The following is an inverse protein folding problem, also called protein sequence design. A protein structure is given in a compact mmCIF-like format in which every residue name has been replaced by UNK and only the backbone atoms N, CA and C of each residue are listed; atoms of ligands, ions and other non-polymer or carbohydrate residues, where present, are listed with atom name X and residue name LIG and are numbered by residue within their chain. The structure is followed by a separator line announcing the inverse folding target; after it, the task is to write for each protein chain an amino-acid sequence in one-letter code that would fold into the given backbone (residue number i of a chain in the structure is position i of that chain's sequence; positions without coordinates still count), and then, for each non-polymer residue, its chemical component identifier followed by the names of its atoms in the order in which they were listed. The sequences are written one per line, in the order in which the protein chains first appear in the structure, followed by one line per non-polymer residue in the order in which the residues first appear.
data_IF_348562824078
#
_entry.id   IF_348562824078
#
_cell.length_a   1.000
_cell.length_b   1.000
_cell.length_c   1.000
_cell.angle_alpha   90.00
_cell.angle_beta   90.00
_cell.angle_gamma   90.00
#
_symmetry.space_group_name_H-M   'P 1'
#
loop_
_entity.id
_entity.type
_entity.pdbx_description
1 polymer ?
#
# COMPACT_ATOMS: atom_id res chain seq x y z
N UNK A 1 19.44 -6.45 -9.49
CA UNK A 1 17.51 -6.39 -9.56
C UNK A 1 18.06 -5.86 -7.57
N UNK A 2 18.45 -4.94 -6.89
CA UNK A 2 18.32 -4.85 -5.50
C UNK A 2 17.03 -4.77 -4.87
N UNK A 3 16.18 -3.59 -5.46
CA UNK A 3 14.56 -3.54 -5.12
C UNK A 3 14.06 -4.98 -4.64
N UNK A 4 14.06 -5.45 -5.94
CA UNK A 4 13.61 -7.03 -5.96
C UNK A 4 13.71 -8.23 -4.83
N UNK A 5 15.01 -8.66 -4.61
CA UNK A 5 15.87 -8.99 -3.73
C UNK A 5 15.39 -8.48 -2.12
N UNK A 6 15.64 -7.16 -2.42
CA UNK A 6 14.76 -6.57 -0.75
C UNK A 6 13.50 -7.14 -0.50
N UNK A 7 12.60 -6.59 -1.46
CA UNK A 7 11.32 -7.18 -1.41
C UNK A 7 11.21 -8.43 -0.98
N UNK A 8 11.55 -9.13 -1.58
CA UNK A 8 11.70 -11.06 -1.27
C UNK A 8 12.19 -11.24 -0.28
N UNK A 9 12.97 -10.38 0.42
CA UNK A 9 13.34 -10.63 1.87
C UNK A 9 12.95 -9.86 2.99
N UNK A 10 12.47 -8.95 2.41
CA UNK A 10 11.27 -8.86 3.56
C UNK A 10 10.42 -8.90 4.29
N UNK A 11 10.44 -8.56 5.63
CA UNK A 11 9.25 -8.46 6.86
C UNK A 11 8.17 -8.04 6.76
N UNK A 12 8.64 -7.11 6.49
CA UNK A 12 7.87 -5.67 6.99
C UNK A 12 8.23 -5.03 5.36
N UNK A 13 6.92 -3.97 4.88
CA UNK A 13 7.23 -2.83 4.24
C UNK A 13 6.47 -1.87 4.72
N UNK A 14 7.09 -0.72 4.51
CA UNK A 14 6.46 0.64 5.12
C UNK A 14 5.99 1.67 3.97
N UNK A 15 4.52 1.78 3.35
CA UNK A 15 4.88 2.87 2.42
C UNK A 15 3.96 4.09 2.59
N UNK A 16 4.90 5.21 2.02
CA UNK A 16 4.74 6.53 2.67
C UNK A 16 4.56 7.53 0.98
N UNK A 17 3.73 7.79 0.45
CA UNK A 17 3.14 8.69 -0.36
C UNK A 17 2.08 9.58 0.01
N UNK A 18 1.74 10.57 -1.11
CA UNK A 18 0.94 11.54 -1.32
C UNK A 18 -0.42 10.33 -1.91
N UNK A 19 -1.37 10.40 -1.91
CA UNK A 19 -2.77 9.71 -2.77
C UNK A 19 -2.95 10.84 -3.53
N UNK A 20 -2.63 10.88 -5.55
CA UNK A 20 -2.93 11.61 -6.32
C UNK A 20 -4.46 10.90 -7.04
N UNK A 21 -5.02 11.94 -7.18
CA UNK A 21 -6.43 11.70 -7.94
C UNK A 21 -6.90 10.03 -7.77
N UNK A 22 -7.03 9.95 -6.32
CA UNK A 22 -7.26 8.21 -5.13
C UNK A 22 -6.73 7.34 -5.99
N UNK A 23 -5.38 7.47 -6.66
CA UNK A 23 -4.10 6.39 -6.35
C UNK A 23 -3.42 6.62 -6.20
N UNK A 24 -2.48 5.92 -6.97
CA UNK A 24 -0.55 6.17 -6.39
C UNK A 24 0.15 6.94 -7.25
N UNK A 25 1.02 7.42 -6.62
CA UNK A 25 2.27 8.37 -7.60
C UNK A 25 2.53 7.59 -8.40
N UNK A 26 3.11 8.06 -9.61
CA UNK A 26 3.65 7.42 -11.16
C UNK A 26 4.44 6.63 -10.52
N UNK A 27 5.55 7.22 -9.59
CA UNK A 27 6.40 6.86 -9.08
C UNK A 27 6.65 5.30 -8.36
N UNK A 28 5.38 5.37 -8.03
CA UNK A 28 5.05 4.18 -6.62
C UNK A 28 4.35 2.95 -7.45
N UNK A 29 3.48 3.56 -8.41
CA UNK A 29 3.00 2.64 -9.62
C UNK A 29 4.08 2.10 -10.66
N UNK A 30 4.67 2.46 -10.89
CA UNK A 30 6.08 2.12 -11.73
C UNK A 30 6.93 1.12 -10.85
N UNK A 31 7.07 1.50 -9.73
CA UNK A 31 7.43 0.53 -8.39
C UNK A 31 6.91 -1.01 -8.50
N UNK A 32 5.69 -0.97 -8.15
CA UNK A 32 4.66 -1.91 -8.38
C UNK A 32 4.83 -2.60 -9.67
N UNK A 33 4.74 -1.65 -10.88
CA UNK A 33 4.56 -2.72 -12.07
C UNK A 33 6.21 -3.07 -12.88
N UNK A 34 7.25 -2.78 -11.95
CA UNK A 34 8.73 -3.60 -12.13
C UNK A 34 9.18 -4.49 -10.64
N UNK A 35 8.81 -4.08 -9.92
CA UNK A 35 9.53 -5.24 -8.46
C UNK A 35 8.33 -5.97 -8.16
N UNK A 36 6.91 -5.60 -8.43
CA UNK A 36 5.84 -6.70 -8.40
C UNK A 36 5.35 -7.53 -9.33
N UNK A 37 6.64 -8.11 -9.71
CA UNK A 37 6.55 -8.66 -11.13
C UNK A 37 6.26 -10.40 -10.86
N UNK A 38 5.73 -11.20 -12.19
CA UNK A 38 5.84 -12.45 -12.01
C UNK A 38 6.81 -13.25 -11.71
N UNK A 39 6.67 -14.22 -11.59
CA UNK A 39 8.07 -15.57 -11.03
C UNK A 39 8.66 -14.69 -9.81
N UNK A 40 8.15 -13.46 -9.14
CA UNK A 40 8.90 -13.10 -7.92
C UNK A 40 7.76 -12.37 -7.07
N UNK A 41 6.88 -11.60 -6.81
CA UNK A 41 5.66 -11.46 -6.29
C UNK A 41 4.85 -12.28 -6.23
N UNK A 42 4.91 -12.79 -7.26
CA UNK A 42 3.85 -14.05 -7.52
C UNK A 42 4.16 -14.61 -8.93
N UNK A 43 3.49 -15.89 -8.84
CA UNK A 43 3.75 -17.04 -10.39
C UNK A 43 2.61 -17.37 -11.07
N UNK A 44 2.05 -17.52 -11.97
CA UNK A 44 0.83 -17.75 -12.91
C UNK A 44 1.12 -19.29 -12.77
N UNK A 45 -0.10 -20.23 -12.89
CA UNK A 45 -0.16 -21.52 -13.12
C UNK A 45 0.02 -21.72 -15.02
N UNK A 46 0.43 -22.78 -15.34
CA UNK A 46 0.85 -23.34 -16.43
C UNK A 46 -0.16 -22.58 -17.34
N UNK A 47 -1.52 -23.08 -16.86
CA UNK A 47 -2.70 -22.61 -17.94
C UNK A 47 -3.19 -21.26 -17.79
N UNK A 48 -2.34 -20.15 -17.06
CA UNK A 48 -2.77 -18.72 -16.21
C UNK A 48 -3.90 -18.85 -16.03
N UNK A 49 -4.39 -19.78 -14.86
CA UNK A 49 -5.75 -20.06 -14.31
C UNK A 49 -5.26 -19.16 -12.79
N UNK A 50 -4.62 -19.89 -11.73
CA UNK A 50 -4.31 -19.94 -10.56
C UNK A 50 -3.00 -18.80 -10.23
N UNK A 51 -3.37 -17.92 -9.24
CA UNK A 51 -1.60 -17.14 -9.11
C UNK A 51 -1.29 -17.74 -7.67
N UNK A 52 -0.45 -17.92 -7.68
CA UNK A 52 0.39 -18.52 -6.46
C UNK A 52 1.40 -17.12 -5.78
N UNK A 53 1.09 -17.48 -4.28
CA UNK A 53 1.82 -16.13 -3.80
C UNK A 53 3.69 -16.76 -3.97
N UNK A 54 4.07 -15.24 -4.14
CA UNK A 54 5.62 -15.71 -4.28
C UNK A 54 5.95 -14.49 -2.66
N UNK A 55 5.43 -13.54 -2.44
CA UNK A 55 5.89 -12.91 -1.19
C UNK A 55 5.74 -13.82 0.21
N UNK A 56 6.06 -14.47 0.82
CA UNK A 56 6.09 -15.68 1.72
C UNK A 56 6.79 -14.72 3.02
N UNK A 57 7.30 -14.13 3.03
CA UNK A 57 8.64 -13.39 3.85
C UNK A 57 7.58 -12.23 4.26
N UNK A 58 6.63 -11.71 3.57
CA UNK A 58 6.59 -10.18 3.74
C UNK A 58 5.16 -10.71 5.04
N UNK A 59 5.29 -10.13 6.03
CA UNK A 59 4.45 -10.47 7.23
C UNK A 59 3.15 -9.27 7.63
N UNK A 60 3.88 -7.90 7.43
CA UNK A 60 3.00 -6.73 7.20
C UNK A 60 3.33 -5.72 6.82
N UNK A 61 2.06 -5.10 6.34
CA UNK A 61 2.87 -3.80 5.18
C UNK A 61 2.15 -2.66 6.39
N UNK A 62 2.22 -1.58 6.16
CA UNK A 62 2.08 -0.30 6.72
C UNK A 62 2.26 0.96 6.00
N UNK A 63 1.41 1.54 6.00
CA UNK A 63 0.54 2.44 4.61
C UNK A 63 0.39 3.90 5.55
N UNK A 64 1.21 5.14 5.06
CA UNK A 64 1.04 6.14 5.94
C UNK A 64 0.74 7.08 4.27
N UNK A 65 -0.52 7.55 4.17
CA UNK A 65 -0.74 8.53 2.58
C UNK A 65 -1.73 10.27 3.46
N UNK A 66 -1.23 10.89 2.34
CA UNK A 66 -2.21 12.31 2.44
C UNK A 66 -3.02 12.37 1.08
N UNK A 67 -4.29 12.77 1.67
CA UNK A 67 -5.06 12.81 0.57
C UNK A 67 -5.74 14.25 0.59
N UNK A 68 -5.94 15.31 -0.71
CA UNK A 68 -6.39 16.81 -0.53
C UNK A 68 -8.20 16.62 -0.29
N UNK A 69 -8.78 15.21 -0.17
CA UNK A 69 -10.10 15.25 -0.15
C UNK A 69 -10.43 15.07 0.88
N UNK A 70 -11.82 15.64 1.72
CA UNK A 70 -12.31 15.03 2.84
C UNK A 70 -12.43 13.95 3.03
N UNK A 71 -12.45 12.93 4.13
CA UNK A 71 -12.79 11.45 4.20
C UNK A 71 -13.64 10.66 4.42
N UNK A 72 -14.93 11.67 3.79
CA UNK A 72 -16.46 10.71 3.60
C UNK A 72 -16.45 10.82 1.99
N UNK A 73 -15.10 11.60 1.15
CA UNK A 73 -15.10 10.88 -0.47
C UNK A 73 -14.43 10.25 -0.71
N UNK A 74 -13.59 9.85 0.09
CA UNK A 74 -12.55 8.72 -0.34
C UNK A 74 -13.25 7.26 0.37
N UNK A 75 -14.26 7.69 1.28
CA UNK A 75 -14.54 5.85 2.70
C UNK A 75 -16.28 6.08 1.25
N UNK A 76 -17.02 6.94 1.14
CA UNK A 76 -18.31 6.55 0.53
C UNK A 76 -18.50 6.79 -0.53
N UNK A 77 -17.48 7.71 -1.41
CA UNK A 77 -18.15 7.99 -3.11
C UNK A 77 -17.15 6.87 -3.38
N UNK A 78 -15.56 7.28 -3.72
CA UNK A 78 -14.89 6.19 -4.20
C UNK A 78 -14.10 4.57 -3.32
N UNK A 79 -15.06 4.16 -2.55
CA UNK A 79 -14.93 3.07 -1.37
C UNK A 79 -13.38 2.48 -1.37
N UNK A 80 -12.40 3.60 -0.99
CA UNK A 80 -11.06 3.93 -0.71
C UNK A 80 -10.29 2.95 -1.81
N UNK A 81 -10.13 3.11 -3.29
CA UNK A 81 -9.70 2.43 -4.16
C UNK A 81 -7.92 2.04 -3.74
N UNK A 82 -7.44 3.10 -3.53
CA UNK A 82 -6.08 2.57 -2.99
C UNK A 82 -5.74 1.62 -1.62
N UNK A 83 -6.53 1.65 -0.51
CA UNK A 83 -6.48 0.53 0.02
C UNK A 83 -7.47 -0.73 -0.33
N UNK A 84 -7.96 -0.49 -1.06
CA UNK A 84 -8.35 -2.23 -1.71
C UNK A 84 -7.36 -2.58 -2.61
N UNK A 85 -7.03 -2.11 -3.56
CA UNK A 85 -5.62 -2.30 -4.44
C UNK A 85 -4.71 -2.62 -3.70
N UNK A 86 -4.25 -2.36 -2.63
CA UNK A 86 -2.99 -2.43 -1.75
C UNK A 86 -3.34 -3.94 -1.10
N UNK A 87 -4.45 -3.52 -0.26
CA UNK A 87 -4.81 -5.49 0.95
C UNK A 87 -5.81 -6.51 -0.61
N UNK A 88 -6.40 -5.99 -1.14
CA UNK A 88 -6.64 -7.14 -1.72
C UNK A 88 -6.35 -7.66 -3.31
N UNK A 89 -5.94 -6.78 -4.38
CA UNK A 89 -5.11 -7.24 -5.84
C UNK A 89 -3.81 -7.69 -5.42
N UNK A 90 -2.52 -6.62 -4.20
CA UNK A 90 -1.40 -6.53 -4.18
C UNK A 90 -1.44 -7.78 -3.47
N UNK A 91 -1.60 -7.11 -1.65
CA UNK A 91 -1.11 -8.11 -0.97
C UNK A 91 -1.97 -9.75 -0.96
N UNK A 92 -3.08 -9.73 -1.46
CA UNK A 92 -3.70 -11.22 -1.63
C UNK A 92 -3.76 -11.84 -2.13
N UNK A 93 -3.28 -11.48 -3.47
CA UNK A 93 -2.48 -12.42 -4.64
C UNK A 93 -1.41 -12.92 -4.55
N UNK A 94 -0.65 -11.66 -3.72
CA UNK A 94 1.05 -12.43 -3.43
C UNK A 94 1.41 -12.54 -1.85
N UNK A 95 0.57 -12.41 -0.79
CA UNK A 95 0.73 -12.95 0.48
C UNK A 95 0.80 -13.86 0.85
N UNK A 96 0.29 -14.43 1.84
CA UNK A 96 -0.04 -15.39 2.64
C UNK A 96 -0.49 -14.94 4.15
N UNK A 97 -1.59 -14.55 4.52
CA UNK A 97 -2.13 -13.52 5.41
C UNK A 97 -1.16 -12.44 6.16
N UNK A 98 -1.01 -11.63 4.83
CA UNK A 98 -0.16 -10.32 5.82
C UNK A 98 -0.53 -9.70 6.21
N UNK A 99 -0.31 -8.91 7.79
CA UNK A 99 -1.08 -7.87 8.40
C UNK A 99 -1.12 -6.59 7.56
N UNK A 100 -1.95 -5.98 7.34
CA UNK A 100 -2.55 -4.27 6.88
C UNK A 100 -2.94 -3.48 8.05
N UNK A 101 -2.03 -2.54 7.83
CA UNK A 101 -2.57 -1.10 8.75
C UNK A 101 -2.26 0.17 7.45
N UNK A 102 -3.50 0.53 7.40
CA UNK A 102 -3.25 2.19 6.85
C UNK A 102 -3.90 3.10 7.59
N UNK A 103 -3.30 4.51 7.61
CA UNK A 103 -3.43 5.79 8.05
C UNK A 103 -3.55 6.66 6.88
N UNK A 104 -4.53 7.76 7.00
CA UNK A 104 -4.72 8.33 5.83
C UNK A 104 -5.46 9.73 6.40
N UNK A 105 -4.28 10.90 5.54
CA UNK A 105 -4.24 12.05 6.35
C UNK A 105 -4.72 13.34 5.40
N UNK A 106 -6.52 13.16 5.72
CA UNK A 106 -7.07 13.87 4.90
C UNK A 106 -7.01 15.32 4.83
N UNK A 107 -7.62 16.00 3.82
CA UNK A 107 -7.44 17.70 3.97
C UNK A 107 -6.40 18.30 4.22
N UNK A 108 -5.28 17.38 3.46
CA UNK A 108 -4.11 17.85 3.87
C UNK A 108 -3.18 19.31 3.58
N UNK A 109 -3.98 19.63 2.00
CA UNK A 109 -3.29 21.09 1.65
C UNK A 109 -4.32 22.16 3.09
N UNK A 110 -5.01 22.26 3.52
CA UNK A 110 -5.74 22.62 4.91
C UNK A 110 -5.23 22.34 6.44
N UNK A 111 -3.88 21.76 6.19
CA UNK A 111 -3.57 20.91 7.80
C UNK A 111 -2.55 22.83 8.18
N UNK A 112 -2.77 22.53 9.43
CA UNK A 112 -2.28 23.21 10.43
C UNK A 112 -1.00 22.28 10.98
N UNK A 113 -0.50 23.09 11.54
CA UNK A 113 0.57 22.24 12.46
C UNK A 113 0.21 21.10 13.77
N UNK A 114 -1.21 22.03 14.34
CA UNK A 114 -1.50 21.24 15.86
C UNK A 114 -2.25 19.65 15.09
N UNK A 115 -3.07 19.68 13.39
CA UNK A 115 -3.38 18.49 12.81
C UNK A 115 -2.21 17.57 12.34
N UNK A 116 -1.38 18.32 12.12
CA UNK A 116 0.12 17.14 11.68
C UNK A 116 0.54 16.29 12.88
N UNK A 117 0.62 17.51 13.88
CA UNK A 117 1.20 16.49 15.28
C UNK A 117 -0.04 15.63 16.12
N UNK A 118 -0.96 16.13 15.64
CA UNK A 118 -2.04 14.72 16.06
C UNK A 118 -2.06 13.41 15.43
N UNK A 119 -1.81 13.64 14.44
CA UNK A 119 -1.48 12.94 13.11
C UNK A 119 -0.04 11.85 13.33
N UNK A 120 1.11 12.37 13.50
CA UNK A 120 2.21 11.24 13.92
C UNK A 120 2.11 10.98 14.92
N UNK A 121 1.41 11.45 15.90
CA UNK A 121 1.13 11.11 17.47
C UNK A 121 0.11 9.69 17.09
N UNK A 122 -0.56 9.53 16.12
CA UNK A 122 -1.59 8.48 15.04
C UNK A 122 -0.49 7.30 15.03
N UNK A 123 0.44 8.06 13.90
CA UNK A 123 1.35 6.96 13.95
C UNK A 123 2.08 6.42 14.37
N UNK A 124 2.61 7.00 15.78
CA UNK A 124 3.58 6.42 16.74
C UNK A 124 2.31 5.50 17.41
N UNK A 125 1.10 5.87 17.91
CA UNK A 125 0.50 5.07 18.37
C UNK A 125 -0.38 3.27 18.05
N UNK A 126 -0.03 3.39 16.40
CA UNK A 126 -0.60 2.60 15.73
C UNK A 126 0.33 1.88 14.97
N UNK A 127 1.45 2.15 14.77
CA UNK A 127 2.63 1.56 14.13
C UNK A 127 3.38 1.36 15.24
#
# INVERSE_FOLDING_TARGET
MVLLRQLQAAQSLVLVFPTWWFGFPAILKGWFDRVWAPGHAYQHAADLGAITPGLLQLQEVRVVTTLGSPWWVDLFVLRRPVRRVLKLALLGACTRGCSFRMLSFYRSEKADRARVDAFVRKIRARF
#
